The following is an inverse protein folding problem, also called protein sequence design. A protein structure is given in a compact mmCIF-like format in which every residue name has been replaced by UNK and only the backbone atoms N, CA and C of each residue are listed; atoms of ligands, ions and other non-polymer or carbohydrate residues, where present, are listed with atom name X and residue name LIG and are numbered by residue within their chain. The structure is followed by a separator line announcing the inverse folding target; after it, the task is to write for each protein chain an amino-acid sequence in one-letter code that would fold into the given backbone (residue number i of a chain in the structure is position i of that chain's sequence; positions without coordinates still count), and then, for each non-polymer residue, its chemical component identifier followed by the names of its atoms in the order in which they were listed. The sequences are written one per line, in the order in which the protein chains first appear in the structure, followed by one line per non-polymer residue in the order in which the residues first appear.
data_IF_931255986645
#
_entry.id   IF_931255986645
#
_cell.length_a   1.000
_cell.length_b   1.000
_cell.length_c   1.000
_cell.angle_alpha   90.00
_cell.angle_beta   90.00
_cell.angle_gamma   90.00
#
_symmetry.space_group_name_H-M   'P 1'
#
loop_
_entity.id
_entity.type
_entity.pdbx_description
1 polymer ?
#
# COMPACT_ATOMS: atom_id res chain seq x y z
N UNK A 1 -6.82 -19.07 -29.42
CA UNK A 1 -5.11 -19.11 -28.32
C UNK A 1 -6.03 -18.47 -27.13
N UNK A 2 -5.66 -19.05 -26.11
CA UNK A 2 -5.43 -19.02 -24.58
C UNK A 2 -4.80 -17.90 -24.34
N UNK A 3 -4.94 -16.75 -23.63
CA UNK A 3 -4.35 -15.81 -23.04
C UNK A 3 -3.82 -16.36 -21.32
N UNK A 4 -2.74 -16.51 -21.39
CA UNK A 4 -1.68 -15.77 -19.75
C UNK A 4 -2.39 -16.74 -18.75
N UNK A 5 -0.81 -16.33 -17.91
CA UNK A 5 -1.72 -16.09 -16.08
C UNK A 5 -1.15 -14.89 -16.65
N UNK A 6 -1.76 -13.71 -16.52
CA UNK A 6 -1.63 -12.14 -15.76
C UNK A 6 -1.93 -12.01 -14.19
N UNK A 7 -1.11 -12.82 -13.22
CA UNK A 7 -0.93 -12.20 -12.28
C UNK A 7 0.14 -10.86 -12.32
N UNK A 8 -0.24 -9.76 -12.67
CA UNK A 8 0.39 -8.41 -12.58
C UNK A 8 -0.20 -8.32 -10.49
N UNK A 9 1.24 -8.71 -10.32
CA UNK A 9 1.61 -8.15 -8.77
C UNK A 9 2.18 -6.75 -9.12
N UNK A 10 0.97 -5.82 -8.55
CA UNK A 10 1.70 -4.49 -8.58
C UNK A 10 2.08 -4.32 -7.50
N UNK A 11 3.74 -4.21 -7.37
CA UNK A 11 4.50 -4.02 -6.07
C UNK A 11 4.32 -2.80 -5.93
N UNK A 12 3.96 -1.91 -5.16
CA UNK A 12 3.76 -0.54 -5.23
C UNK A 12 4.84 -0.12 -3.98
N UNK A 13 5.71 1.29 -4.04
CA UNK A 13 6.88 1.14 -3.31
C UNK A 13 6.40 2.79 -2.77
N UNK A 14 6.46 3.19 -1.65
CA UNK A 14 5.64 4.21 -1.14
C UNK A 14 6.74 4.86 -0.44
N UNK A 15 7.05 6.23 -1.25
CA UNK A 15 8.49 7.04 -0.39
C UNK A 15 7.82 8.15 0.34
N UNK A 16 8.21 8.03 1.26
CA UNK A 16 7.61 9.12 2.29
C UNK A 16 8.81 10.02 3.11
N UNK A 17 9.03 11.53 3.66
CA UNK A 17 9.76 12.37 4.06
C UNK A 17 8.94 12.53 5.12
N UNK A 18 8.85 12.27 6.44
CA UNK A 18 8.77 12.93 7.75
C UNK A 18 10.05 14.23 7.97
N UNK A 19 9.35 15.25 8.24
CA UNK A 19 9.78 16.55 8.84
C UNK A 19 9.97 16.31 10.64
N UNK A 20 9.08 15.88 11.29
CA UNK A 20 9.47 15.75 12.80
C UNK A 20 8.65 14.68 12.93
N UNK A 21 9.50 13.92 14.39
CA UNK A 21 8.87 12.66 15.06
C UNK A 21 7.38 13.04 15.46
N UNK A 22 6.58 11.97 14.64
CA UNK A 22 5.13 12.05 15.48
C UNK A 22 4.71 10.93 14.69
N UNK A 23 3.26 10.06 15.19
CA UNK A 23 2.29 9.35 15.24
C UNK A 23 2.23 9.66 13.77
N UNK A 24 2.07 8.04 13.17
CA UNK A 24 2.51 8.42 10.94
C UNK A 24 1.12 7.57 10.68
N UNK A 25 0.41 7.04 10.21
CA UNK A 25 -0.47 6.58 9.31
C UNK A 25 -0.48 6.18 7.72
N UNK A 26 -0.04 5.17 7.29
CA UNK A 26 -0.11 4.78 5.88
C UNK A 26 -1.20 4.14 5.75
N UNK A 27 -2.46 4.68 4.85
CA UNK A 27 -3.52 3.87 4.36
C UNK A 27 -3.89 3.84 2.99
N UNK A 28 -4.17 2.38 2.76
CA UNK A 28 -4.67 2.20 1.24
C UNK A 28 -6.01 1.88 1.37
N UNK A 29 -6.86 2.63 0.11
CA UNK A 29 -7.95 2.84 0.29
C UNK A 29 -8.18 2.60 -1.48
N UNK A 30 -9.89 1.90 -1.76
CA UNK A 30 -10.04 1.95 -2.55
C UNK A 30 -10.59 3.23 -3.58
N UNK A 31 -11.53 3.19 -4.49
CA UNK A 31 -12.21 4.21 -5.04
C UNK A 31 -13.56 4.83 -4.51
N UNK A 32 -14.31 3.79 -4.28
CA UNK A 32 -15.30 3.52 -3.01
C UNK A 32 -15.10 3.93 -1.88
N UNK A 33 -13.71 4.07 -1.83
CA UNK A 33 -13.57 5.21 0.04
C UNK A 33 -12.92 4.10 0.90
N UNK A 34 -13.36 2.91 0.58
CA UNK A 34 -12.89 1.26 1.73
C UNK A 34 -11.70 1.64 2.32
N UNK A 35 -11.40 1.50 3.21
CA UNK A 35 -9.88 1.08 3.46
C UNK A 35 -9.62 -0.39 3.10
N UNK A 36 -8.32 -0.56 2.28
CA UNK A 36 -8.00 -1.28 1.89
C UNK A 36 -7.25 -2.36 2.82
N UNK A 37 -6.09 -1.59 3.17
CA UNK A 37 -5.17 -2.48 3.96
C UNK A 37 -4.45 -0.84 5.00
N UNK A 38 -3.83 -1.21 6.56
CA UNK A 38 -3.04 -0.31 6.70
C UNK A 38 -1.40 -0.65 6.56
N UNK A 39 -0.36 0.30 6.02
CA UNK A 39 0.81 0.24 5.81
C UNK A 39 1.47 0.43 6.87
N UNK A 40 1.49 1.66 7.57
CA UNK A 40 1.95 1.81 8.70
C UNK A 40 1.22 2.55 9.35
N UNK A 41 1.16 1.90 11.05
CA UNK A 41 0.39 2.77 11.65
C UNK A 41 1.05 2.90 13.18
N UNK A 42 2.13 3.75 13.69
CA UNK A 42 3.25 3.79 14.52
C UNK A 42 3.87 5.14 14.42
N UNK A 43 4.63 5.54 15.82
CA UNK A 43 5.52 6.28 16.09
C UNK A 43 6.68 6.63 14.88
N UNK A 44 7.03 7.44 14.26
CA UNK A 44 8.26 7.76 13.34
C UNK A 44 9.03 8.88 13.81
N UNK A 45 10.63 8.79 13.68
CA UNK A 45 11.41 9.57 13.80
C UNK A 45 11.42 10.59 12.49
N UNK A 46 12.19 11.95 12.31
CA UNK A 46 12.13 12.71 11.13
C UNK A 46 12.84 11.80 10.35
N UNK A 47 12.40 11.75 8.90
CA UNK A 47 13.42 10.83 7.95
C UNK A 47 13.00 10.50 6.71
N UNK A 48 13.68 9.65 5.91
CA UNK A 48 13.09 9.07 5.03
C UNK A 48 12.82 8.04 4.92
N UNK A 49 11.83 7.13 4.71
CA UNK A 49 11.10 5.88 4.53
C UNK A 49 10.85 5.31 3.27
N UNK A 50 10.64 4.01 3.08
CA UNK A 50 10.27 3.37 1.86
C UNK A 50 9.13 2.38 2.44
N UNK A 51 7.90 2.65 1.91
CA UNK A 51 6.87 1.65 2.59
C UNK A 51 7.04 0.80 1.10
N UNK A 52 6.58 -0.78 1.44
CA UNK A 52 6.60 -1.73 0.10
C UNK A 52 4.74 -2.03 0.37
N UNK A 53 4.13 -1.99 -0.54
CA UNK A 53 2.82 -2.75 -0.72
C UNK A 53 2.67 -3.63 -1.56
N UNK A 54 2.30 -5.19 -1.78
CA UNK A 54 2.29 -6.20 -2.55
C UNK A 54 0.96 -6.10 -2.86
N UNK A 55 -0.14 -5.36 -2.85
CA UNK A 55 -1.17 -5.30 -3.61
C UNK A 55 -2.36 -6.09 -3.30
N UNK A 56 -1.87 -6.64 -1.48
CA UNK A 56 -3.00 -6.92 -0.93
C UNK A 56 -3.62 -6.55 0.27
N UNK A 57 -4.93 -6.79 0.11
CA UNK A 57 -5.72 -6.32 1.18
C UNK A 57 -5.30 -7.05 2.39
N UNK A 58 -5.52 -6.34 4.24
CA UNK A 58 -5.18 -7.00 5.13
C UNK A 58 -6.02 -8.52 5.27
N UNK A 59 -6.47 -8.99 4.75
CA UNK A 59 -6.99 -10.67 4.44
C UNK A 59 -5.74 -11.31 3.91
N UNK A 60 -4.96 -10.48 2.87
CA UNK A 60 -3.69 -11.22 2.50
C UNK A 60 -4.62 -11.70 0.34
N UNK A 61 -5.80 -11.41 0.42
CA UNK A 61 -6.15 -11.16 -0.65
C UNK A 61 -5.69 -10.54 -1.60
N UNK A 62 -5.40 -10.59 -3.04
CA UNK A 62 -5.05 -9.95 -3.78
C UNK A 62 -5.64 -9.76 -4.86
N UNK A 63 -5.68 -8.32 -4.46
CA UNK A 63 -6.45 -6.74 -5.59
C UNK A 63 -6.78 -7.21 -6.74
N UNK A 64 -7.26 -7.22 -7.66
CA UNK A 64 -7.22 -7.18 -8.91
C UNK A 64 -6.53 -5.98 -9.64
N UNK A 65 -6.19 -6.11 -10.56
CA UNK A 65 -5.06 -4.70 -11.22
C UNK A 65 -6.43 -4.03 -12.01
N UNK A 66 -6.09 -2.87 -10.78
CA UNK A 66 -7.06 -1.34 -11.20
C UNK A 66 -6.70 -0.34 -10.37
N UNK A 67 -7.22 0.66 -10.70
CA UNK A 67 -6.91 1.88 -9.47
C UNK A 67 -7.45 2.11 -8.68
N UNK A 68 -6.46 2.09 -7.96
CA UNK A 68 -6.83 2.11 -6.08
C UNK A 68 -6.75 3.62 -5.36
#
# INVERSE_FOLDING_TARGET
AQNYPNPFNPETNFGIRIADFGMVTLAVYDLQGRLVRTLLNAPRAAGAYEINWDGRNDAGQQLSSGTY
#
